data_IF_634239573429
#
_entry.id   IF_634239573429
#
_cell.length_a   1.000
_cell.length_b   1.000
_cell.length_c   1.000
_cell.angle_alpha   90.00
_cell.angle_beta   90.00
_cell.angle_gamma   90.00
#
_symmetry.space_group_name_H-M   'P 1'
#
loop_
_entity.id
_entity.type
_entity.pdbx_description
1 polymer ?
#
# COMPACT_ATOMS: atom_id res chain seq x y z
N UNK A 1 33.14 -7.20 -0.55
CA UNK A 1 32.83 -6.80 -1.87
C UNK A 1 31.24 -6.67 -1.47
N UNK A 2 30.86 -5.45 -0.79
CA UNK A 2 29.38 -5.37 -0.21
C UNK A 2 29.17 -3.94 -0.36
N UNK A 3 28.96 -3.32 -1.44
CA UNK A 3 28.56 -1.89 -1.67
C UNK A 3 28.13 -1.61 -2.76
N UNK A 4 27.01 -0.87 -3.44
CA UNK A 4 26.43 -0.38 -4.35
C UNK A 4 25.42 -0.63 -4.88
N UNK A 5 24.66 -1.90 -4.50
CA UNK A 5 23.38 -2.95 -5.17
C UNK A 5 22.32 -2.43 -4.30
N UNK A 6 22.78 -1.67 -3.13
CA UNK A 6 21.47 -1.28 -2.04
C UNK A 6 21.14 0.00 -2.70
N UNK A 7 21.52 1.03 -3.15
CA UNK A 7 21.45 2.53 -3.08
C UNK A 7 20.40 2.05 -4.51
N UNK A 8 20.04 1.97 -5.41
CA UNK A 8 19.05 2.14 -6.70
C UNK A 8 17.83 1.23 -6.09
N UNK A 9 18.25 0.15 -5.15
CA UNK A 9 16.60 -0.70 -4.62
C UNK A 9 16.61 -0.34 -3.92
N UNK A 10 17.13 0.25 -2.99
CA UNK A 10 16.31 1.19 -1.83
C UNK A 10 15.74 2.43 -2.18
N UNK A 11 15.78 3.04 -3.34
CA UNK A 11 15.48 4.14 -3.66
C UNK A 11 13.87 3.91 -4.57
N UNK A 12 13.81 2.27 -5.03
CA UNK A 12 12.73 1.89 -5.37
C UNK A 12 11.94 1.41 -4.37
N UNK A 13 12.09 0.95 -2.96
CA UNK A 13 11.40 0.73 -2.15
C UNK A 13 9.97 1.74 -1.96
N UNK A 14 8.78 1.02 -1.20
CA UNK A 14 7.76 2.11 -1.42
C UNK A 14 6.96 2.57 -0.43
N UNK A 15 6.27 3.97 -0.43
CA UNK A 15 6.09 4.35 0.96
C UNK A 15 4.79 4.71 0.34
N UNK A 16 4.32 5.14 1.93
CA UNK A 16 2.45 5.07 2.13
C UNK A 16 2.77 6.27 2.79
N UNK A 17 2.16 7.64 2.21
CA UNK A 17 2.49 8.96 3.11
C UNK A 17 0.71 8.35 3.94
N UNK A 18 1.27 8.65 5.09
CA UNK A 18 -0.37 8.77 5.76
C UNK A 18 -1.06 9.77 6.42
N UNK A 19 -2.30 10.13 6.67
CA UNK A 19 -2.44 11.43 6.52
C UNK A 19 -2.95 11.27 8.28
N UNK A 20 -2.14 12.18 8.64
CA UNK A 20 -2.61 11.75 10.38
C UNK A 20 -3.42 13.09 11.21
N UNK A 21 -4.40 12.88 11.99
CA UNK A 21 -5.39 13.76 12.06
C UNK A 21 -5.60 14.28 14.01
N UNK A 22 -4.98 13.55 14.59
CA UNK A 22 -4.94 13.51 15.64
C UNK A 22 -3.42 13.10 16.42
N UNK A 23 -2.96 13.82 17.58
CA UNK A 23 -1.82 13.51 17.75
C UNK A 23 -0.98 11.81 18.75
N UNK A 24 -2.42 11.38 19.08
CA UNK A 24 -2.66 10.44 20.19
C UNK A 24 -2.07 8.85 18.98
N UNK A 25 -2.43 9.26 17.30
CA UNK A 25 -2.25 8.13 16.45
C UNK A 25 -0.27 8.42 16.33
N UNK A 26 -0.06 9.61 16.57
CA UNK A 26 1.10 10.00 16.07
C UNK A 26 2.51 9.03 17.26
N UNK A 27 1.52 9.24 18.66
CA UNK A 27 2.38 8.98 19.72
C UNK A 27 2.07 7.31 20.01
N UNK A 28 0.96 6.74 19.13
CA UNK A 28 1.24 5.37 19.25
C UNK A 28 2.02 4.81 18.55
N UNK A 29 2.67 5.50 17.31
CA UNK A 29 3.36 5.38 16.31
C UNK A 29 5.31 5.58 16.55
N UNK A 30 5.39 6.49 17.58
CA UNK A 30 6.40 6.63 18.51
C UNK A 30 6.67 5.73 19.57
N UNK A 31 5.86 5.59 20.21
CA UNK A 31 5.85 4.51 21.47
C UNK A 31 5.88 3.42 21.23
N UNK A 32 4.74 2.72 20.92
CA UNK A 32 4.54 1.36 20.96
C UNK A 32 4.56 0.87 19.82
N UNK A 33 5.36 1.70 18.82
CA UNK A 33 5.66 0.99 17.88
C UNK A 33 4.48 0.42 16.64
N UNK A 34 3.49 1.47 16.34
CA UNK A 34 2.43 0.87 15.31
C UNK A 34 1.64 1.88 14.93
N UNK A 35 0.84 2.15 13.62
CA UNK A 35 -0.17 3.08 13.32
C UNK A 35 -1.18 2.37 12.80
N UNK A 36 -2.44 3.08 12.79
CA UNK A 36 -3.89 2.72 12.30
C UNK A 36 -4.53 3.05 11.11
N UNK A 37 -5.16 2.90 10.12
CA UNK A 37 -5.54 3.28 9.41
C UNK A 37 -7.08 2.27 9.17
N UNK A 38 -8.32 3.35 9.17
CA UNK A 38 -9.63 2.55 9.59
C UNK A 38 -9.41 2.11 7.80
N UNK A 39 -9.99 0.62 7.96
CA UNK A 39 -10.21 0.00 6.14
C UNK A 39 -11.28 0.42 5.79
N UNK A 40 -12.32 1.40 6.23
CA UNK A 40 -13.34 2.04 4.92
C UNK A 40 -12.97 2.96 4.38
N UNK A 41 -11.46 3.68 5.46
CA UNK A 41 -11.15 5.01 4.70
C UNK A 41 -9.68 4.67 3.86
N UNK A 42 -9.22 2.97 4.14
CA UNK A 42 -7.94 3.01 3.55
C UNK A 42 -7.32 3.17 1.97
N UNK A 43 -6.68 3.85 1.34
CA UNK A 43 -6.34 3.83 -0.29
C UNK A 43 -6.54 2.23 -0.84
N UNK A 44 -6.63 2.58 -2.11
CA UNK A 44 -6.34 1.05 -3.01
C UNK A 44 -5.40 0.33 -2.77
N UNK A 45 -4.26 0.92 -2.36
CA UNK A 45 -2.98 0.08 -2.19
C UNK A 45 -2.35 0.65 -0.66
N UNK A 46 -2.58 -0.01 0.59
CA UNK A 46 -1.91 0.03 1.56
C UNK A 46 -0.81 -0.22 1.97
N UNK A 47 -0.01 -1.30 1.29
CA UNK A 47 1.06 -2.34 1.31
C UNK A 47 2.25 -1.00 0.75
N UNK A 48 3.25 -0.93 1.71
CA UNK A 48 4.54 -0.18 1.36
C UNK A 48 5.52 -0.73 2.48
N UNK A 49 6.65 -0.62 2.02
CA UNK A 49 7.93 -0.62 2.67
C UNK A 49 8.63 0.53 3.93
N UNK A 50 7.66 1.38 3.54
CA UNK A 50 7.47 2.67 4.54
C UNK A 50 6.59 3.11 4.58
N UNK A 51 5.88 3.87 6.09
CA UNK A 51 5.30 4.69 5.98
C UNK A 51 5.37 6.04 6.22
N UNK A 52 5.10 6.81 5.95
CA UNK A 52 5.03 8.43 6.26
C UNK A 52 4.37 9.05 7.00
N UNK A 53 4.14 10.15 7.67
CA UNK A 53 3.26 11.16 8.19
C UNK A 53 3.15 11.81 8.33
N UNK A 54 2.09 12.34 7.38
CA UNK A 54 1.92 13.87 7.03
C UNK A 54 0.96 14.22 8.30
N UNK A 55 1.20 15.30 9.54
CA UNK A 55 0.36 16.06 10.15
C UNK A 55 -0.27 17.07 9.77
N UNK A 56 -1.67 16.86 9.83
CA UNK A 56 -2.77 17.63 9.23
C UNK A 56 -3.12 18.98 10.13
N UNK A 57 -3.28 20.08 9.58
CA UNK A 57 -3.99 21.59 10.36
C UNK A 57 -4.55 20.74 11.47
N UNK A 58 -4.66 20.01 12.09
CA UNK A 58 -5.01 19.22 13.51
C UNK A 58 -3.86 19.77 14.45
N UNK A 59 -2.81 19.91 14.15
CA UNK A 59 -1.70 19.71 14.79
C UNK A 59 -1.23 21.27 14.88
N UNK A 60 -2.03 22.56 14.91
CA UNK A 60 -1.74 24.00 14.48
C UNK A 60 -0.62 24.71 15.36
N UNK A 61 -0.31 23.98 16.53
CA UNK A 61 0.42 24.69 17.39
C UNK A 61 1.81 24.33 17.15
N UNK A 62 1.71 23.24 16.59
CA UNK A 62 3.17 22.31 16.45
C UNK A 62 3.52 22.78 15.54
N UNK A 63 5.18 22.79 15.19
CA UNK A 63 6.15 22.98 14.55
C UNK A 63 5.67 22.33 12.67
N UNK A 64 5.35 20.94 13.31
CA UNK A 64 5.26 19.99 12.51
C UNK A 64 3.83 19.71 11.91
N UNK A 65 2.72 21.32 11.61
CA UNK A 65 1.62 21.17 11.45
C UNK A 65 2.19 21.19 9.69
N UNK A 66 0.75 20.64 9.67
CA UNK A 66 0.75 20.48 7.63
C UNK A 66 2.10 20.03 7.49
N UNK A 67 2.72 19.08 7.73
CA UNK A 67 4.18 18.84 7.16
C UNK A 67 4.52 17.30 7.28
N UNK A 68 5.16 16.56 6.55
CA UNK A 68 5.61 15.43 6.68
C UNK A 68 6.87 15.09 7.03
N UNK A 69 6.89 14.63 8.51
CA UNK A 69 8.59 15.10 9.47
C UNK A 69 9.12 13.52 9.56
N UNK A 70 8.24 12.65 9.90
CA UNK A 70 8.87 11.07 10.06
C UNK A 70 8.54 10.36 8.98
N UNK A 71 9.20 8.82 9.23
CA UNK A 71 8.85 8.02 8.43
C UNK A 71 9.56 6.74 9.43
N UNK A 72 8.89 5.48 9.06
CA UNK A 72 8.99 4.65 9.28
C UNK A 72 8.91 3.82 8.73
N UNK A 73 10.05 2.41 8.87
CA UNK A 73 10.31 1.02 7.86
C UNK A 73 8.72 -0.01 8.48
N UNK A 74 7.84 -0.38 7.78
CA UNK A 74 6.96 -1.41 7.89
C UNK A 74 7.26 -2.60 8.41
N UNK A 75 6.28 -3.17 9.09
CA UNK A 75 6.59 -4.52 9.57
C UNK A 75 5.72 -5.49 9.77
N UNK A 76 4.71 -5.41 9.64
CA UNK A 76 3.68 -6.37 9.36
C UNK A 76 1.86 -5.63 9.91
N UNK A 77 1.48 -6.13 9.15
CA UNK A 77 -0.27 -5.33 8.98
C UNK A 77 -1.30 -6.33 9.87
N UNK A 78 -2.19 -6.46 10.52
CA UNK A 78 -3.44 -6.91 11.10
C UNK A 78 -4.60 -6.25 10.68
N UNK A 79 -5.44 -7.21 10.93
CA UNK A 79 -6.85 -6.25 10.58
C UNK A 79 -7.38 -6.79 12.24
N UNK A 80 -7.96 -5.49 12.70
CA UNK A 80 -8.22 -5.43 13.62
C UNK A 80 -9.49 -4.79 14.11
N UNK A 81 -10.77 -4.93 15.26
CA UNK A 81 -11.52 -3.78 15.33
C UNK A 81 -10.98 -2.82 16.20
N UNK A 82 -11.47 -1.53 16.33
CA UNK A 82 -11.37 -0.39 17.32
C UNK A 82 -10.99 -0.76 18.72
N UNK A 83 -11.77 -1.33 19.21
CA UNK A 83 -12.00 -2.22 20.82
C UNK A 83 -10.76 -2.88 20.58
N UNK A 84 -10.13 -4.17 19.90
CA UNK A 84 -9.09 -4.60 20.15
C UNK A 84 -7.93 -3.96 19.93
N UNK A 85 -7.81 -2.93 19.22
CA UNK A 85 -6.63 -1.91 19.18
C UNK A 85 -6.73 -0.69 20.26
N UNK A 86 -7.79 -0.05 21.17
CA UNK A 86 -7.63 0.80 21.99
C UNK A 86 -8.89 -0.01 23.04
N UNK A 87 -8.26 -0.72 23.78
CA UNK A 87 -9.10 -1.23 24.96
C UNK A 87 -9.76 -0.23 25.55
N UNK A 88 -9.35 1.21 25.89
CA UNK A 88 -9.97 1.96 26.72
C UNK A 88 -10.99 2.58 26.33
N UNK A 89 -11.27 2.21 24.76
CA UNK A 89 -12.79 2.80 24.11
C UNK A 89 -13.56 1.59 23.44
N UNK A 90 -13.52 0.68 24.36
CA UNK A 90 -14.53 -0.59 24.31
C UNK A 90 -15.76 0.31 24.23
N UNK A 91 -16.52 1.42 24.68
CA UNK A 91 -17.87 2.27 24.19
C UNK A 91 -17.79 3.12 22.93
N UNK A 92 -16.84 2.64 22.44
CA UNK A 92 -17.13 4.03 21.41
C UNK A 92 -17.79 3.85 20.10
N UNK A 93 -18.76 4.42 19.63
CA UNK A 93 -19.40 4.17 18.75
C UNK A 93 -19.29 3.48 16.95
N UNK A 94 -17.72 3.40 17.22
CA UNK A 94 -17.03 2.75 16.37
C UNK A 94 -15.82 1.32 16.86
N UNK A 95 -16.75 0.83 17.91
CA UNK A 95 -15.71 -0.37 18.82
C UNK A 95 -15.51 -1.29 17.93
N UNK A 96 -16.49 -1.75 16.97
CA UNK A 96 -16.96 -2.70 16.09
C UNK A 96 -16.33 -2.25 14.65
N UNK A 97 -15.57 -0.83 14.41
CA UNK A 97 -15.11 -0.83 12.59
C UNK A 97 -13.78 -1.46 12.74
N UNK A 98 -13.59 -1.93 11.47
CA UNK A 98 -11.75 -3.16 11.15
C UNK A 98 -10.83 -1.56 11.02
N UNK A 99 -9.88 -2.17 11.24
CA UNK A 99 -8.44 -0.80 11.14
C UNK A 99 -7.55 -1.92 10.44
N UNK A 100 -6.44 -1.67 9.87
CA UNK A 100 -5.83 -1.90 9.58
C UNK A 100 -4.95 -1.56 10.62
N UNK A 101 -4.03 -2.45 11.69
CA UNK A 101 -2.86 -1.93 12.48
C UNK A 101 -1.21 -2.85 11.72
N UNK A 102 -0.81 -1.36 11.55
CA UNK A 102 0.32 -1.59 10.77
C UNK A 102 1.11 -1.19 12.33
N UNK A 103 2.32 -2.20 11.93
CA UNK A 103 3.36 -2.55 13.02
C UNK A 103 4.31 -1.59 11.97
N UNK A 104 5.66 -0.90 12.79
CA UNK A 104 6.29 0.01 12.14
C UNK A 104 7.75 -0.34 13.07
N UNK A 105 8.89 0.09 12.30
CA UNK A 105 10.41 0.15 13.30
C UNK A 105 10.31 1.36 13.81
N UNK A 106 11.16 1.60 14.16
CA UNK A 106 11.25 3.29 15.17
C UNK A 106 11.14 4.66 13.91
N UNK A 107 10.75 5.56 14.67
CA UNK A 107 10.39 6.82 13.66
C UNK A 107 12.03 7.43 13.43
N UNK A 108 11.95 7.95 12.47
CA UNK A 108 13.11 8.04 11.57
C UNK A 108 12.65 9.76 11.37
N UNK A 109 13.31 11.04 11.67
CA UNK A 109 13.23 11.97 10.92
C UNK A 109 13.81 12.45 9.68
N UNK A 110 13.11 13.03 9.12
CA UNK A 110 13.44 13.37 7.66
C UNK A 110 14.41 14.43 7.81
N UNK A 111 15.58 14.57 7.47
CA UNK A 111 16.31 15.71 7.30
C UNK A 111 15.98 17.08 6.73
N UNK A 112 14.73 16.65 5.76
CA UNK A 112 13.93 18.21 5.31
C UNK A 112 12.68 17.89 5.89
N UNK A 113 12.06 18.31 6.42
CA UNK A 113 10.40 17.81 6.68
C UNK A 113 9.73 18.28 5.41
N UNK A 114 9.03 17.48 4.70
CA UNK A 114 8.15 18.32 3.47
C UNK A 114 6.83 19.07 3.62
N UNK A 115 6.54 20.03 3.88
CA UNK A 115 5.57 21.33 3.78
C UNK A 115 4.50 21.00 2.67
N UNK A 116 3.01 20.95 2.86
CA UNK A 116 2.06 20.62 2.53
C UNK A 116 1.86 22.06 1.64
N UNK A 117 2.61 23.41 1.66
CA UNK A 117 2.38 24.58 1.19
C UNK A 117 0.90 25.05 0.94
N UNK A 118 0.05 25.40 0.08
CA UNK A 118 -1.21 25.98 -0.12
C UNK A 118 -2.02 24.74 -0.30
N UNK A 119 -1.33 23.51 -0.55
CA UNK A 119 -2.31 22.30 -0.65
C UNK A 119 -2.94 22.36 1.11
N UNK A 120 -4.16 22.17 0.47
CA UNK A 120 -5.04 22.16 2.00
C UNK A 120 -5.73 21.01 2.65
N UNK A 121 -5.82 19.18 1.58
CA UNK A 121 -6.87 18.29 1.85
C UNK A 121 -6.32 17.16 1.06
N UNK A 122 -4.69 17.07 1.75
CA UNK A 122 -4.33 15.63 1.61
C UNK A 122 -5.18 14.62 1.68
N UNK A 123 -5.00 13.23 1.38
CA UNK A 123 -5.54 12.00 0.83
C UNK A 123 -3.86 11.39 1.12
N UNK A 124 -4.39 10.01 1.78
CA UNK A 124 -3.18 8.70 1.18
C UNK A 124 -2.18 9.16 -0.17
N UNK A 125 -1.41 8.84 -0.11
CA UNK A 125 -0.26 9.18 -1.33
C UNK A 125 0.55 7.89 -0.83
N UNK A 126 0.57 6.99 -1.99
CA UNK A 126 2.02 6.06 -2.44
C UNK A 126 2.59 6.81 -3.83
N UNK A 127 4.22 6.27 -3.11
CA UNK A 127 4.64 7.10 -3.46
C UNK A 127 6.32 5.91 -3.36
N UNK A 128 7.28 6.40 -3.83
CA UNK A 128 8.78 6.06 -3.56
C UNK A 128 9.78 6.44 -2.68
N UNK A 129 10.64 5.72 -2.02
CA UNK A 129 11.05 6.56 -0.66
C UNK A 129 12.35 7.60 -1.28
N UNK A 130 12.74 7.25 -2.89
CA UNK A 130 13.78 8.29 -3.32
C UNK A 130 12.40 9.99 -3.35
N UNK A 131 11.58 9.91 -3.79
CA UNK A 131 10.21 10.67 -4.13
C UNK A 131 10.69 11.39 -2.76
N UNK A 132 9.90 10.75 -1.81
CA UNK A 132 10.11 11.09 -0.48
C UNK A 132 11.48 12.04 0.28
N UNK A 133 12.54 11.22 -0.22
CA UNK A 133 14.14 12.28 0.10
C UNK A 133 14.41 13.20 -0.39
N UNK A 134 13.64 13.05 -1.72
CA UNK A 134 13.93 14.55 -2.34
C UNK A 134 13.21 15.22 -2.67
N UNK A 135 11.52 15.15 -2.07
CA UNK A 135 10.82 16.11 -2.03
C UNK A 135 10.84 17.39 -1.46
N UNK A 136 10.09 18.62 -2.02
CA UNK A 136 10.43 19.98 -1.33
C UNK A 136 8.86 20.20 -1.06
N UNK A 137 7.45 19.87 -1.66
CA UNK A 137 6.30 19.80 -1.23
C UNK A 137 5.69 18.70 -1.63
N UNK A 138 5.04 18.44 -0.86
CA UNK A 138 3.61 17.34 -0.82
C UNK A 138 3.45 16.97 -2.39
N UNK A 139 3.19 18.12 -2.99
CA UNK A 139 3.03 18.07 -4.70
C UNK A 139 3.70 17.04 -5.34
N UNK A 140 5.26 16.98 -4.77
CA UNK A 140 6.45 16.06 -5.82
C UNK A 140 6.07 14.93 -5.58
N UNK A 141 5.66 14.20 -4.53
CA UNK A 141 4.80 13.17 -4.23
C UNK A 141 3.75 12.50 -4.97
N UNK A 142 3.52 12.78 -6.00
CA UNK A 142 2.06 12.39 -6.45
C UNK A 142 3.07 11.70 -7.65
N UNK A 143 2.27 10.76 -8.21
CA UNK A 143 2.99 9.83 -9.65
C UNK A 143 1.82 10.08 -10.03
N UNK A 144 2.12 10.79 -11.19
CA UNK A 144 0.77 11.01 -12.71
C UNK A 144 0.61 9.68 -13.47
N UNK A 145 1.57 8.75 -13.49
CA UNK A 145 1.42 7.25 -14.18
C UNK A 145 1.87 6.46 -13.82
N UNK A 146 1.34 6.47 -12.32
CA UNK A 146 1.15 4.78 -11.80
C UNK A 146 0.84 3.56 -11.83
N UNK A 147 1.57 2.53 -12.55
CA UNK A 147 1.75 1.62 -13.22
C UNK A 147 0.74 0.74 -12.70
N UNK A 148 0.68 1.03 -10.94
CA UNK A 148 -0.50 0.24 -10.06
C UNK A 148 -2.32 0.85 -10.77
N UNK A 149 -2.59 1.81 -10.91
CA UNK A 149 -3.26 2.78 -11.34
C UNK A 149 -3.57 1.99 -12.68
N UNK A 150 -2.36 2.35 -13.72
CA UNK A 150 -2.89 1.73 -14.64
C UNK A 150 -3.04 0.08 -15.26
N UNK A 151 -2.45 -0.79 -14.49
CA UNK A 151 -3.22 -2.14 -14.20
C UNK A 151 -4.40 -2.50 -13.74
N UNK A 152 -4.93 -1.73 -12.37
CA UNK A 152 -6.20 -2.12 -11.83
C UNK A 152 -7.02 -1.97 -12.51
N UNK A 153 -7.10 -0.27 -13.51
CA UNK A 153 -8.02 0.00 -14.44
C UNK A 153 -8.09 -0.66 -15.41
N UNK A 154 -7.27 -1.26 -16.26
CA UNK A 154 -7.30 -2.32 -17.51
C UNK A 154 -7.89 -3.95 -17.02
N UNK A 155 -7.31 -4.34 -15.67
CA UNK A 155 -8.82 -5.52 -14.95
C UNK A 155 -9.63 -5.47 -14.85
N UNK A 156 -10.25 -3.88 -14.40
CA UNK A 156 -11.89 -3.47 -14.33
C UNK A 156 -12.47 -3.74 -15.95
N UNK A 157 -11.77 -2.87 -17.08
CA UNK A 157 -11.76 -2.82 -18.24
C UNK A 157 -12.27 -4.24 -18.74
N UNK A 158 -11.21 -5.07 -18.72
CA UNK A 158 -11.70 -6.25 -18.68
C UNK A 158 -12.53 -7.40 -17.73
N UNK A 159 -13.08 -6.44 -17.22
CA UNK A 159 -14.91 -6.90 -16.11
C UNK A 159 -14.22 -7.50 -14.88
N UNK A 160 -12.83 -7.61 -14.33
CA UNK A 160 -12.37 -8.65 -13.25
C UNK A 160 -12.95 -7.66 -12.37
N UNK A 161 -13.05 -8.07 -11.20
CA UNK A 161 -13.18 -7.51 -9.67
C UNK A 161 -12.41 -7.39 -8.81
N UNK A 162 -11.24 -6.40 -8.98
CA UNK A 162 -10.51 -5.95 -7.92
C UNK A 162 -10.71 -6.29 -7.27
N UNK A 163 -10.12 -6.93 -5.66
CA UNK A 163 -10.36 -6.49 -4.62
C UNK A 163 -8.97 -5.82 -4.17
N UNK A 164 -9.24 -4.55 -2.75
CA UNK A 164 -8.19 -4.09 -2.39
C UNK A 164 -7.49 -4.22 -0.63
N UNK A 165 -6.59 -4.62 -0.84
CA UNK A 165 -5.65 -5.02 0.79
C UNK A 165 -6.18 -6.56 1.35
N UNK A 166 -6.28 -6.96 0.91
CA UNK A 166 -6.98 -8.62 1.50
C UNK A 166 -5.21 -8.79 2.13
N UNK A 167 -5.43 -9.22 3.20
CA UNK A 167 -4.26 -9.64 4.26
C UNK A 167 -4.02 -11.48 3.31
N UNK A 168 -2.65 -11.92 3.36
CA UNK A 168 -2.17 -12.63 3.42
C UNK A 168 -1.18 -13.34 4.34
N UNK A 169 -1.49 -13.51 5.66
CA UNK A 169 -1.01 -13.79 6.57
C UNK A 169 -0.41 -12.33 7.20
N UNK A 170 0.56 -11.89 7.37
CA UNK A 170 0.87 -10.45 7.58
C UNK A 170 1.45 -9.07 6.68
N UNK A 171 0.83 -9.38 5.30
CA UNK A 171 1.12 -8.75 5.00
C UNK A 171 -0.14 -8.60 3.67
N UNK A 172 -0.81 -7.30 3.07
CA UNK A 172 -1.49 -7.29 2.09
C UNK A 172 -0.73 -6.97 0.53
N UNK A 173 -1.82 -8.56 0.22
CA UNK A 173 -1.46 -8.20 -1.13
C UNK A 173 -2.47 -6.89 -2.06
N UNK A 174 -1.43 -6.66 -3.13
CA UNK A 174 -1.52 -4.77 -3.63
C UNK A 174 -2.86 -5.03 -4.42
N UNK A 175 -3.28 -5.63 -5.33
CA UNK A 175 -4.02 -6.53 -5.81
C UNK A 175 -4.49 -8.17 -5.30
N UNK A 176 -6.06 -8.20 -5.49
CA UNK A 176 -6.18 -9.77 -5.23
C UNK A 176 -7.35 -10.06 -6.18
N UNK A 177 -7.75 -10.53 -7.01
CA UNK A 177 -8.80 -11.65 -7.73
C UNK A 177 -9.37 -13.10 -7.19
N UNK A 178 -10.83 -13.10 -7.30
CA UNK A 178 -10.81 -14.35 -6.59
C UNK A 178 -11.31 -15.01 -7.96
N UNK A 179 -11.08 -16.15 -7.61
CA UNK A 179 -11.37 -17.14 -8.70
C UNK A 179 -12.09 -18.00 -8.39
N UNK A 180 -12.52 -19.46 -8.92
CA UNK A 180 -13.44 -20.60 -8.54
C UNK A 180 -12.84 -21.26 -7.34
N UNK A 181 -11.65 -21.62 -7.42
CA UNK A 181 -11.07 -22.47 -6.58
C UNK A 181 -9.92 -21.90 -5.57
N UNK A 182 -9.91 -20.50 -5.56
CA UNK A 182 -9.56 -19.96 -4.79
C UNK A 182 -9.00 -18.38 -4.82
N UNK A 183 -7.63 -18.05 -4.15
CA UNK A 183 -7.18 -16.35 -4.71
C UNK A 183 -6.36 -16.00 -5.85
N UNK A 184 -5.82 -15.04 -6.47
CA UNK A 184 -5.16 -14.72 -7.58
C UNK A 184 -4.35 -13.18 -6.25
N UNK A 185 -3.28 -13.32 -6.16
CA UNK A 185 -2.56 -12.28 -5.64
C UNK A 185 -1.90 -11.57 -6.24
N UNK A 186 -1.47 -10.16 -6.97
CA UNK A 186 -0.96 -9.48 -7.12
C UNK A 186 0.10 -8.56 -6.64
N UNK A 187 1.03 -8.82 -6.85
CA UNK A 187 2.26 -8.05 -6.08
C UNK A 187 2.81 -6.88 -6.76
N UNK A 188 2.71 -5.70 -6.80
CA UNK A 188 3.18 -4.86 -7.65
C UNK A 188 4.23 -3.96 -7.38
N UNK A 189 5.62 -4.96 -7.29
CA UNK A 189 7.24 -4.16 -6.55
C UNK A 189 8.34 -5.13 -7.54
N UNK A 190 8.90 -4.63 -7.26
CA UNK A 190 10.37 -5.00 -7.41
C UNK A 190 10.45 -5.95 -6.68
N UNK A 191 11.81 -6.92 -6.98
CA UNK A 191 12.11 -8.07 -6.99
C UNK A 191 12.65 -7.92 -5.09
N UNK A 192 12.71 -7.15 -4.65
CA UNK A 192 13.82 -7.05 -3.42
C UNK A 192 12.62 -6.22 -2.19
N UNK A 193 10.84 -6.44 -1.94
CA UNK A 193 10.40 -6.66 -1.05
C UNK A 193 10.92 -8.06 -0.24
N UNK A 194 11.67 -7.72 1.17
CA UNK A 194 12.00 -8.21 1.89
C UNK A 194 10.54 -9.18 2.80
N UNK A 195 9.57 -9.44 2.02
CA UNK A 195 8.82 -10.77 1.98
C UNK A 195 9.29 -12.13 2.63
N UNK A 196 9.86 -12.43 3.96
CA UNK A 196 10.27 -13.70 4.23
C UNK A 196 8.71 -14.14 3.35
N UNK A 197 8.88 -15.66 2.53
CA UNK A 197 7.47 -16.26 2.18
C UNK A 197 6.75 -16.62 3.76
N UNK A 198 5.79 -16.14 3.73
CA UNK A 198 4.89 -16.41 4.89
C UNK A 198 4.01 -17.62 4.52
N UNK A 199 4.41 -18.39 5.37
CA UNK A 199 3.59 -19.67 4.76
C UNK A 199 2.14 -19.62 5.06
N UNK A 200 1.28 -19.48 3.90
CA UNK A 200 0.53 -18.80 4.87
C UNK A 200 -0.69 -20.28 5.44
N UNK A 201 -0.99 -19.34 6.32
CA UNK A 201 -2.08 -20.51 7.33
C UNK A 201 -3.24 -20.36 6.73
N UNK A 202 -3.77 -19.96 5.50
CA UNK A 202 -4.98 -20.03 4.91
C UNK A 202 -5.40 -20.90 4.14
N UNK A 203 -6.96 -21.12 4.96
CA UNK A 203 -7.47 -22.76 3.89
C UNK A 203 -8.28 -22.44 2.76
N UNK A 204 -7.83 -21.29 2.19
CA UNK A 204 -8.13 -21.20 0.63
C UNK A 204 -7.01 -20.86 -0.07
N UNK A 205 -6.83 -21.78 -1.36
CA UNK A 205 -5.76 -21.64 -1.77
C UNK A 205 -5.84 -20.65 -2.53
N UNK A 206 -4.02 -20.02 -3.10
CA UNK A 206 -3.80 -18.76 -3.10
C UNK A 206 -2.28 -19.34 -4.61
N UNK A 207 -2.77 -17.82 -5.23
CA UNK A 207 -1.81 -18.08 -6.25
C UNK A 207 -1.03 -16.69 -6.03
N UNK A 208 0.49 -16.47 -6.45
CA UNK A 208 0.32 -15.50 -6.37
C UNK A 208 1.57 -14.72 -7.75
N UNK A 209 1.48 -14.11 -8.22
CA UNK A 209 2.03 -13.18 -9.43
C UNK A 209 2.70 -11.78 -9.13
N UNK A 210 3.79 -11.48 -9.41
CA UNK A 210 4.68 -10.61 -8.79
C UNK A 210 4.42 -9.78 -10.17
N UNK A 211 4.28 -8.16 -10.53
CA UNK A 211 4.40 -7.46 -11.21
C UNK A 211 5.54 -6.28 -11.60
N UNK A 212 6.64 -6.47 -11.52
CA UNK A 212 7.30 -5.04 -11.58
C UNK A 212 6.50 -3.54 -11.91
N UNK A 213 6.32 -2.09 -11.39
CA UNK A 213 5.77 -1.81 -11.91
C UNK A 213 6.47 -0.96 -13.56
N UNK A 214 8.07 -1.48 -13.81
CA UNK A 214 8.47 -1.76 -15.17
C UNK A 214 7.80 -2.41 -15.78
N UNK A 215 7.82 -3.31 -15.67
CA UNK A 215 6.75 -4.55 -16.48
C UNK A 215 5.83 -4.42 -16.74
N UNK A 216 4.90 -3.53 -16.42
CA UNK A 216 3.60 -3.14 -16.08
C UNK A 216 2.97 -1.74 -17.31
N UNK A 217 4.23 -0.93 -17.11
CA UNK A 217 4.40 0.30 -18.27
C UNK A 217 4.72 -0.35 -19.14
N UNK A 218 6.11 -0.96 -19.29
CA UNK A 218 6.57 -1.44 -20.73
C UNK A 218 5.55 -2.66 -21.21
N UNK A 219 4.70 -3.80 -20.90
CA UNK A 219 3.79 -4.90 -21.44
C UNK A 219 2.70 -4.75 -20.47
N UNK A 220 1.56 -3.95 -20.39
CA UNK A 220 0.55 -3.76 -20.19
C UNK A 220 -0.40 -5.34 -20.45
N UNK A 221 -0.59 -5.41 -21.67
CA UNK A 221 -1.08 -6.77 -22.03
C UNK A 221 -0.74 -8.36 -21.68
N UNK A 222 0.83 -8.11 -22.12
CA UNK A 222 1.95 -9.35 -21.47
C UNK A 222 1.16 -9.52 -19.76
N UNK A 223 0.98 -8.80 -19.35
CA UNK A 223 0.68 -8.94 -17.96
C UNK A 223 -0.44 -9.28 -17.68
N UNK A 224 -1.48 -8.36 -18.43
CA UNK A 224 -2.85 -9.50 -18.48
C UNK A 224 -2.92 -10.42 -18.70
N UNK A 225 -2.34 -11.30 -19.79
CA UNK A 225 -2.22 -12.41 -20.43
C UNK A 225 -1.61 -13.55 -19.14
N UNK A 226 -0.37 -13.08 -18.42
CA UNK A 226 -0.14 -13.96 -17.09
C UNK A 226 -1.26 -13.93 -16.35
N UNK A 227 -1.99 -13.05 -15.78
CA UNK A 227 -2.69 -13.32 -15.10
C UNK A 227 -3.80 -13.88 -15.41
N UNK A 228 -4.19 -14.15 -16.59
CA UNK A 228 -5.62 -14.83 -17.52
C UNK A 228 -5.07 -16.32 -17.05
N UNK A 229 -3.89 -16.76 -17.21
CA UNK A 229 -3.12 -17.82 -17.20
C UNK A 229 -3.19 -18.44 -15.48
N UNK A 230 -3.07 -17.61 -14.54
CA UNK A 230 -3.25 -17.64 -13.20
C UNK A 230 -4.51 -17.83 -12.90
N UNK A 231 -5.43 -16.93 -13.54
CA UNK A 231 -6.93 -17.30 -12.81
C UNK A 231 -7.33 -18.56 -13.78
N UNK A 232 -6.74 -18.76 -14.76
CA UNK A 232 -7.23 -20.65 -15.79
C UNK A 232 -6.58 -21.49 -14.72
N UNK A 233 -5.78 -21.65 -14.48
CA UNK A 233 -4.90 -22.12 -13.07
C UNK A 233 -6.18 -22.65 -11.68
N UNK A 234 -6.11 -21.47 -11.63
CA UNK A 234 -7.39 -21.39 -10.12
C UNK A 234 -8.86 -21.38 -10.60
N UNK A 235 -9.41 -22.26 -11.60
CA UNK A 235 -10.28 -22.76 -12.16
C UNK A 235 -11.49 -21.68 -12.53
N UNK A 236 -10.88 -20.33 -13.07
CA UNK A 236 -11.63 -19.07 -13.81
C UNK A 236 -11.59 -20.20 -15.28
N UNK A 237 -12.76 -19.05 -16.06
CA UNK A 237 -12.80 -19.39 -17.52
C UNK A 237 -12.28 -18.55 -18.04
N UNK A 238 -11.57 -18.56 -19.36
CA UNK A 238 -10.71 -17.44 -20.08
C UNK A 238 -11.15 -16.24 -20.19
N UNK A 239 -10.61 -15.47 -19.50
CA UNK A 239 -10.91 -13.65 -19.99
C UNK A 239 -11.08 -13.48 -21.27
N UNK A 240 -12.58 -12.87 -21.84
CA UNK A 240 -12.99 -12.57 -22.88
C UNK A 240 -11.90 -11.88 -23.64
N UNK A 241 -10.97 -12.25 -24.48
CA UNK A 241 -10.42 -11.75 -25.60
C UNK A 241 -11.35 -10.46 -26.32
N UNK A 242 -11.18 -9.55 -26.13
CA UNK A 242 -12.21 -8.68 -27.20
C UNK A 242 -11.60 -8.93 -28.41
N UNK A 243 -12.72 -9.33 -29.57
CA UNK A 243 -12.68 -9.93 -30.56
C UNK A 243 -12.09 -9.06 -31.57
N UNK A 244 -10.49 -8.33 -31.88
CA UNK A 244 -10.71 -7.40 -33.20
C UNK A 244 -11.43 -7.68 -34.06
N UNK A 245 -12.44 -7.06 -34.66
CA UNK A 245 -13.39 -7.17 -35.12
C UNK A 245 -12.56 -6.64 -36.85
N UNK A 246 -11.79 -7.56 -37.56
CA UNK A 246 -11.37 -7.10 -38.95
C UNK A 246 -12.27 -6.67 -39.65
N UNK A 247 -12.36 -5.26 -40.07
CA UNK A 247 -12.78 -5.04 -41.02
C UNK A 247 -11.64 -4.56 -42.38
#
# INVERSE_FOLDING_TARGET
MAAHYSSADTRRRTVLVAVVNNATDLQHAADDGWYRIPQRRAPRRIGADYLAFYQTGAFREQAEAQTITYYAPTRRYRLMTRAELLPAEVDHPRAADYYYRIEIGPLQRLERPIPSGTFRRLTFIHTTLDRLLRAEDVRDLFQTDDPFEQLWSALREHNLRPLRNRLVGDYPADITLRARRGYLGIDCADETTARETCPSRATESWEFLRLSPGQIAGDLDGCLRQIGAALIRLGGSVLNATVAEKT
#
